data_IF_182821514522
#
_entry.id   IF_182821514522
#
_cell.length_a   1.000
_cell.length_b   1.000
_cell.length_c   1.000
_cell.angle_alpha   90.00
_cell.angle_beta   90.00
_cell.angle_gamma   90.00
#
_symmetry.space_group_name_H-M   'P 1'
#
loop_
_entity.id
_entity.type
_entity.pdbx_description
1 polymer ?
#
# COMPACT_ATOMS: atom_id res chain seq x y z
N UNK A 1 20.13 -15.64 -2.98
CA UNK A 1 19.81 -16.72 -3.94
C UNK A 1 18.40 -16.58 -3.60
N UNK A 2 17.95 -15.27 -4.70
CA UNK A 2 16.28 -15.44 -5.06
C UNK A 2 15.62 -16.19 -4.80
N UNK A 3 14.43 -16.65 -3.79
CA UNK A 3 14.00 -17.71 -3.88
C UNK A 3 12.22 -17.53 -4.59
N UNK A 4 12.09 -18.31 -5.70
CA UNK A 4 10.86 -18.09 -6.33
C UNK A 4 9.73 -18.31 -5.19
N UNK A 5 9.25 -16.89 -5.55
CA UNK A 5 7.51 -17.05 -5.24
C UNK A 5 6.68 -17.77 -5.60
N UNK A 6 5.86 -18.78 -3.83
CA UNK A 6 4.85 -19.61 -4.32
C UNK A 6 3.55 -19.02 -4.80
N UNK A 7 3.33 -17.83 -4.89
CA UNK A 7 2.48 -17.66 -5.78
C UNK A 7 2.61 -17.36 -7.39
N UNK A 8 3.30 -17.81 -7.78
CA UNK A 8 3.46 -18.28 -9.14
C UNK A 8 2.73 -19.27 -9.67
N UNK A 9 2.53 -20.26 -8.64
CA UNK A 9 1.66 -21.34 -9.08
C UNK A 9 0.01 -21.20 -8.93
N UNK A 10 0.04 -19.92 -8.38
CA UNK A 10 -1.96 -19.69 -8.09
C UNK A 10 -2.25 -19.38 -9.85
N UNK A 11 -3.26 -19.53 -9.99
CA UNK A 11 -4.69 -19.83 -11.43
C UNK A 11 -4.81 -18.22 -11.27
N UNK A 12 -4.21 -17.27 -11.77
CA UNK A 12 -4.76 -16.13 -12.05
C UNK A 12 -5.28 -15.52 -13.31
N UNK A 13 -6.83 -14.86 -13.35
CA UNK A 13 -7.19 -14.34 -14.32
C UNK A 13 -6.12 -13.18 -15.81
N UNK A 14 -6.28 -13.16 -16.75
CA UNK A 14 -5.89 -12.60 -17.42
C UNK A 14 -5.41 -11.33 -17.26
N UNK A 15 -6.33 -10.84 -17.17
CA UNK A 15 -6.31 -9.69 -16.79
C UNK A 15 -5.54 -9.06 -15.76
N UNK A 16 -5.52 -10.26 -14.88
CA UNK A 16 -4.26 -9.67 -13.88
C UNK A 16 -2.92 -10.25 -14.16
N UNK A 17 -2.51 -11.07 -14.66
CA UNK A 17 -1.23 -11.49 -15.69
C UNK A 17 -0.83 -9.83 -16.69
N UNK A 18 -1.65 -9.93 -17.01
CA UNK A 18 -1.90 -8.17 -17.90
C UNK A 18 -0.87 -7.10 -17.14
N UNK A 19 -2.05 -7.28 -16.06
CA UNK A 19 -1.55 -5.70 -14.94
C UNK A 19 0.00 -6.44 -14.19
N UNK A 20 0.60 -7.37 -13.95
CA UNK A 20 1.80 -7.89 -13.74
C UNK A 20 2.48 -7.99 -14.33
N UNK A 21 2.33 -8.41 -15.82
CA UNK A 21 3.23 -8.21 -17.24
C UNK A 21 3.54 -6.13 -17.12
N UNK A 22 3.02 -5.80 -16.96
CA UNK A 22 3.19 -4.06 -16.39
C UNK A 22 4.11 -3.13 -15.49
N UNK A 23 3.54 -3.86 -14.08
CA UNK A 23 3.69 -2.91 -13.38
C UNK A 23 4.24 -4.32 -12.38
N UNK A 24 4.19 -5.12 -12.61
CA UNK A 24 4.61 -6.11 -11.32
C UNK A 24 3.45 -5.95 -10.27
N UNK A 25 3.96 -6.59 -9.06
CA UNK A 25 3.85 -6.93 -7.64
C UNK A 25 3.56 -4.93 -6.83
N UNK A 26 3.39 -3.76 -7.60
CA UNK A 26 3.48 -2.34 -7.24
C UNK A 26 2.57 -1.91 -7.79
N UNK A 27 1.80 -0.98 -6.91
CA UNK A 27 0.52 -0.30 -7.13
C UNK A 27 0.93 1.07 -8.04
N UNK A 28 0.22 0.89 -8.92
CA UNK A 28 0.38 2.07 -10.30
C UNK A 28 -0.76 3.23 -9.54
N UNK A 29 -1.30 4.25 -9.95
CA UNK A 29 -1.67 5.32 -9.92
C UNK A 29 -3.52 4.77 -9.50
N UNK A 30 -4.05 4.06 -10.58
CA UNK A 30 -5.56 3.15 -10.16
C UNK A 30 -5.52 2.43 -8.94
N UNK A 31 -5.10 0.84 -9.05
CA UNK A 31 -4.77 0.23 -8.22
C UNK A 31 -5.03 1.27 -6.69
N UNK A 32 -3.43 1.96 -6.65
CA UNK A 32 -3.36 2.51 -4.91
C UNK A 32 -4.92 3.07 -4.99
N UNK A 33 -4.90 4.20 -5.63
CA UNK A 33 -6.84 5.13 -5.59
C UNK A 33 -7.77 3.91 -5.27
N UNK A 34 -7.65 2.66 -6.15
CA UNK A 34 -8.65 1.97 -5.59
C UNK A 34 -8.17 1.43 -3.82
N UNK A 35 -7.24 0.64 -3.84
CA UNK A 35 -6.55 0.32 -2.75
C UNK A 35 -6.92 0.90 -1.24
N UNK A 36 -6.83 2.20 -1.68
CA UNK A 36 -6.92 3.35 -0.50
C UNK A 36 -8.60 3.81 -0.56
N UNK A 37 -9.09 3.68 -1.44
CA UNK A 37 -10.60 4.01 -1.41
C UNK A 37 -11.80 3.44 0.07
N UNK A 38 -11.15 1.90 -0.34
CA UNK A 38 -11.56 0.87 0.91
C UNK A 38 -10.85 1.05 2.35
N UNK A 39 -9.77 1.62 2.73
CA UNK A 39 -9.41 1.63 3.99
C UNK A 39 -10.35 2.62 4.44
N UNK A 40 -10.73 2.03 5.99
CA UNK A 40 -11.54 2.88 7.10
C UNK A 40 -10.41 2.40 8.30
N UNK A 41 -10.54 3.98 8.83
CA UNK A 41 -10.19 3.69 10.31
C UNK A 41 -11.12 3.74 11.39
N UNK A 42 -11.32 2.93 12.50
CA UNK A 42 -11.95 2.65 14.02
C UNK A 42 -11.89 3.90 14.44
N UNK A 43 -13.13 4.76 14.84
CA UNK A 43 -13.23 5.57 14.90
C UNK A 43 -13.50 5.49 16.69
N UNK A 44 -12.70 6.11 17.71
CA UNK A 44 -12.81 5.67 18.87
C UNK A 44 -13.63 5.86 19.86
N UNK A 45 -14.26 6.97 19.66
CA UNK A 45 -15.76 7.72 19.64
C UNK A 45 -16.78 7.19 19.76
N UNK A 46 -17.02 6.28 18.17
CA UNK A 46 -18.25 6.15 18.14
C UNK A 46 -18.20 4.40 17.96
N UNK A 47 -16.90 3.74 18.06
CA UNK A 47 -16.73 2.14 17.79
C UNK A 47 -16.90 1.60 16.59
N UNK A 48 -16.99 2.30 15.48
CA UNK A 48 -17.56 2.53 13.47
C UNK A 48 -16.20 2.29 13.02
N UNK A 49 -16.12 1.59 11.76
CA UNK A 49 -15.31 1.37 10.80
C UNK A 49 -15.67 2.60 10.02
N UNK A 50 -14.51 4.19 10.06
CA UNK A 50 -15.14 5.28 8.77
C UNK A 50 -13.92 5.40 7.75
N UNK A 51 -14.44 5.32 6.95
CA UNK A 51 -13.62 5.72 5.50
C UNK A 51 -12.28 7.11 6.27
N UNK A 52 -11.26 6.62 6.03
CA UNK A 52 -10.72 7.76 5.56
C UNK A 52 -10.22 8.76 4.56
N UNK A 53 -10.29 9.89 5.17
CA UNK A 53 -9.98 10.72 3.71
C UNK A 53 -8.21 10.50 3.17
N UNK A 54 -8.31 9.97 2.08
CA UNK A 54 -6.74 9.68 1.46
C UNK A 54 -5.93 11.07 1.70
N UNK A 55 -4.96 10.29 1.59
CA UNK A 55 -3.52 11.29 1.83
C UNK A 55 -3.14 11.28 0.29
N UNK A 56 -3.11 12.44 -0.59
CA UNK A 56 -2.53 12.61 -2.02
C UNK A 56 -1.34 12.40 -2.17
N UNK A 57 -0.80 11.78 -3.25
CA UNK A 57 0.74 11.38 -3.72
C UNK A 57 1.43 12.63 -3.10
N UNK A 58 0.83 14.20 -3.72
CA UNK A 58 1.42 15.40 -3.40
C UNK A 58 2.27 15.36 -2.02
N UNK A 59 0.82 14.92 -1.04
CA UNK A 59 0.97 15.42 0.22
C UNK A 59 2.30 14.63 0.81
N UNK A 60 2.34 13.25 0.32
CA UNK A 60 3.14 12.64 0.74
C UNK A 60 4.24 12.68 0.50
N UNK A 61 4.64 13.44 -0.71
CA UNK A 61 5.91 14.11 -1.07
C UNK A 61 6.76 15.21 -0.56
N UNK A 62 5.35 15.66 -0.11
CA UNK A 62 5.56 17.31 0.64
C UNK A 62 6.03 16.67 2.57
N UNK A 63 5.36 15.72 2.89
CA UNK A 63 5.67 15.15 4.06
C UNK A 63 7.16 14.54 3.87
N UNK A 64 7.42 13.69 3.06
CA UNK A 64 8.69 13.24 3.29
C UNK A 64 10.04 14.06 2.97
N UNK A 65 9.74 15.28 2.19
CA UNK A 65 10.58 16.42 1.79
C UNK A 65 10.91 16.80 3.51
N UNK A 66 10.10 17.27 3.94
CA UNK A 66 9.39 18.45 5.10
C UNK A 66 9.99 17.60 6.09
N UNK A 67 10.54 16.09 6.43
CA UNK A 67 11.56 15.62 7.47
C UNK A 67 12.09 14.65 7.10
N UNK A 68 13.16 15.37 5.57
CA UNK A 68 13.98 14.56 4.60
C UNK A 68 14.16 13.42 4.40
N UNK A 69 13.42 12.82 4.82
CA UNK A 69 13.01 11.13 4.40
C UNK A 69 13.71 11.03 2.64
N UNK A 70 14.37 10.16 3.05
CA UNK A 70 15.03 9.45 1.18
C UNK A 70 14.25 8.00 1.45
N UNK A 71 13.36 7.60 0.06
CA UNK A 71 13.23 6.38 0.00
C UNK A 71 14.36 5.91 -0.96
N UNK A 72 15.02 4.07 -0.64
CA UNK A 72 15.90 3.96 -1.46
C UNK A 72 15.49 3.12 -2.13
N UNK A 73 14.22 2.35 -1.73
CA UNK A 73 13.63 0.91 -2.61
C UNK A 73 12.49 1.22 -2.89
N UNK A 74 11.93 3.02 -3.35
CA UNK A 74 10.48 2.91 -3.91
C UNK A 74 10.19 2.76 -5.28
N UNK A 75 9.21 1.98 -5.50
CA UNK A 75 8.64 1.60 -6.64
C UNK A 75 6.95 2.06 -6.87
N UNK A 76 7.12 2.71 -8.10
CA UNK A 76 5.77 3.39 -8.31
C UNK A 76 5.04 4.11 -6.85
N UNK A 77 3.41 3.63 -6.79
CA UNK A 77 2.61 4.04 -5.88
C UNK A 77 2.53 3.48 -4.49
N UNK A 78 3.69 2.99 -4.18
CA UNK A 78 3.63 1.68 -2.91
C UNK A 78 3.79 2.61 -1.69
N UNK A 79 4.97 3.39 -1.37
CA UNK A 79 5.06 4.33 -0.56
C UNK A 79 3.65 5.91 -0.56
N UNK A 80 3.14 5.73 -0.89
CA UNK A 80 1.72 6.38 -0.95
C UNK A 80 0.63 5.54 -0.37
N UNK A 81 0.96 4.37 -0.84
CA UNK A 81 -0.14 3.39 -0.27
C UNK A 81 0.55 2.83 1.62
N UNK A 82 1.49 2.88 1.63
CA UNK A 82 1.95 2.68 3.31
C UNK A 82 1.67 3.97 3.61
N UNK A 83 2.04 5.15 3.27
CA UNK A 83 1.37 6.23 3.75
C UNK A 83 0.14 6.66 4.34
N UNK A 84 -1.02 5.91 3.52
CA UNK A 84 -2.27 6.20 3.65
C UNK A 84 -2.90 4.55 4.67
N UNK A 85 -2.08 3.54 4.44
CA UNK A 85 -2.19 2.44 5.55
C UNK A 85 -1.88 2.89 7.18
N UNK A 86 -0.80 3.45 6.63
CA UNK A 86 -0.28 4.38 8.45
C UNK A 86 -1.49 4.94 9.13
N UNK A 87 -2.02 5.78 8.06
CA UNK A 87 -3.01 6.73 8.87
C UNK A 87 -4.60 5.91 9.14
N UNK A 88 -4.59 4.98 8.36
CA UNK A 88 -5.96 3.78 8.62
C UNK A 88 -5.75 3.51 10.24
N UNK A 89 -4.38 2.46 9.95
CA UNK A 89 -4.38 1.40 11.20
C UNK A 89 -3.35 1.68 12.38
N UNK A 90 -2.31 2.88 11.97
CA UNK A 90 -1.74 3.33 13.26
C UNK A 90 -1.46 4.47 13.77
N UNK A 91 -1.84 5.60 12.95
CA UNK A 91 -1.71 7.13 12.86
C UNK A 91 -3.03 7.45 14.17
N UNK A 92 -2.20 8.51 14.74
CA UNK A 92 -2.85 8.94 16.33
C UNK A 92 -2.94 7.84 17.41
N UNK A 93 -2.44 6.28 17.19
CA UNK A 93 -1.82 5.10 17.97
C UNK A 93 -0.96 5.25 18.46
N UNK A 94 -0.59 3.93 17.79
CA UNK A 94 1.48 3.62 17.61
C UNK A 94 2.54 4.95 16.96
N UNK A 95 1.51 5.64 15.99
CA UNK A 95 2.72 6.77 14.84
C UNK A 95 2.10 7.69 15.43
N UNK A 96 2.77 8.93 16.53
CA UNK A 96 1.88 9.93 16.93
C UNK A 96 1.54 10.62 16.27
N UNK A 97 2.78 11.32 15.22
CA UNK A 97 2.45 12.56 14.40
C UNK A 97 3.06 12.26 12.99
N UNK A 98 3.42 13.35 12.36
CA UNK A 98 3.56 13.21 10.53
C UNK A 98 5.20 12.75 10.35
N UNK A 99 5.79 13.30 11.69
CA UNK A 99 7.78 12.65 11.34
C UNK A 99 7.51 11.12 11.48
N UNK A 100 6.88 10.49 12.70
CA UNK A 100 6.88 9.15 13.02
C UNK A 100 6.40 8.43 11.70
N UNK A 101 5.00 9.07 10.81
CA UNK A 101 4.49 8.44 9.99
C UNK A 101 5.32 8.46 8.47
N UNK A 102 6.46 9.74 8.78
CA UNK A 102 7.65 9.33 7.27
C UNK A 102 8.60 8.47 7.51
N UNK A 103 8.88 8.34 8.89
CA UNK A 103 9.62 7.19 9.33
C UNK A 103 9.20 6.26 8.62
N UNK A 104 7.52 5.84 9.25
CA UNK A 104 6.95 4.30 9.05
C UNK A 104 6.95 4.43 7.13
N UNK A 105 6.69 4.55 6.84
CA UNK A 105 6.53 5.24 5.47
C UNK A 105 8.07 4.59 4.46
N UNK A 106 9.30 4.70 5.68
CA UNK A 106 10.36 4.86 5.06
C UNK A 106 11.00 3.27 5.81
N UNK A 107 10.66 3.04 6.65
CA UNK A 107 10.72 1.59 7.27
C UNK A 107 9.98 0.28 6.41
N UNK A 108 9.00 0.57 5.90
CA UNK A 108 7.76 0.15 5.10
C UNK A 108 8.91 -0.05 3.49
N UNK A 109 9.04 0.84 3.13
CA UNK A 109 9.94 0.92 1.60
C UNK A 109 11.28 0.24 1.48
N UNK A 110 11.73 0.89 3.04
CA UNK A 110 13.33 0.11 2.58
C UNK A 110 13.43 -0.95 3.82
N UNK A 111 12.51 -1.62 4.12
CA UNK A 111 12.69 -2.96 4.78
C UNK A 111 13.40 -3.70 4.21
N UNK A 112 14.75 -4.40 4.61
CA UNK A 112 15.74 -5.14 4.46
C UNK A 112 15.26 -6.67 3.84
N UNK A 113 14.26 -7.15 4.57
CA UNK A 113 13.94 -8.01 4.65
C UNK A 113 12.45 -9.12 3.67
N UNK A 114 11.84 -7.49 3.16
CA UNK A 114 10.48 -7.51 2.64
C UNK A 114 11.31 -7.98 1.09
N UNK A 115 10.56 -9.02 0.38
CA UNK A 115 10.43 -9.09 -1.02
C UNK A 115 10.28 -8.01 -1.91
N UNK A 116 10.18 -7.60 -3.16
CA UNK A 116 10.19 -6.74 -3.89
C UNK A 116 8.59 -6.94 -4.15
N UNK A 117 7.84 -5.88 -4.07
CA UNK A 117 6.44 -5.70 -4.15
C UNK A 117 5.33 -6.08 -2.89
N UNK A 118 6.06 -6.13 -1.98
CA UNK A 118 5.44 -6.53 -0.96
C UNK A 118 4.26 -5.32 -0.37
N UNK A 119 3.94 -4.34 -0.62
CA UNK A 119 3.24 -3.46 -0.49
C UNK A 119 1.59 -4.09 -1.26
N UNK A 120 1.85 -4.08 -2.51
CA UNK A 120 0.99 -4.77 -3.35
C UNK A 120 -0.04 -6.25 -3.00
N UNK A 121 1.24 -7.01 -2.95
CA UNK A 121 1.03 -8.21 -1.95
C UNK A 121 0.28 -8.86 -1.15
N UNK A 122 0.41 -8.18 0.01
CA UNK A 122 0.07 -7.92 1.94
C UNK A 122 -1.18 -7.00 0.89
N UNK A 123 -1.88 -6.36 0.22
CA UNK A 123 -3.18 -5.59 0.38
C UNK A 123 -3.40 -6.24 -0.27
N UNK A 124 -3.14 -7.31 -1.66
CA UNK A 124 -4.16 -8.50 -2.35
C UNK A 124 -4.06 -9.61 -1.72
N UNK A 125 -3.57 -9.87 -0.79
CA UNK A 125 -3.68 -11.20 0.15
C UNK A 125 -4.72 -10.59 1.07
N UNK A 126 -5.06 -9.92 1.61
CA UNK A 126 -5.78 -9.09 2.42
C UNK A 126 -7.43 -9.35 1.45
N UNK A 127 -7.44 -8.88 0.09
CA UNK A 127 -8.09 -8.87 -0.49
C UNK A 127 -8.97 -10.36 -0.79
N UNK A 128 -7.59 -11.30 -1.51
CA UNK A 128 -8.39 -12.84 -1.26
C UNK A 128 -8.98 -13.26 -0.38
N UNK A 129 -8.40 -13.04 0.58
CA UNK A 129 -8.83 -13.66 1.98
C UNK A 129 -10.10 -13.17 2.58
N UNK A 130 -10.73 -12.03 2.38
CA UNK A 130 -12.05 -11.34 2.59
C UNK A 130 -12.71 -11.86 1.23
N UNK A 131 -12.52 -12.42 0.31
CA UNK A 131 -13.45 -12.46 -0.92
C UNK A 131 -13.73 -11.18 -1.56
N UNK A 132 -12.77 -10.08 -1.52
CA UNK A 132 -13.26 -8.86 -2.33
C UNK A 132 -12.88 -8.36 -3.70
N UNK A 133 -13.10 -8.71 -4.36
CA UNK A 133 -13.16 -8.17 -5.81
C UNK A 133 -12.25 -7.17 -6.41
N UNK A 134 -11.53 -7.31 -7.34
CA UNK A 134 -10.88 -6.82 -7.99
C UNK A 134 -11.10 -6.75 -9.61
N UNK A 135 -11.57 -5.61 -10.18
CA UNK A 135 -11.80 -5.37 -11.71
C UNK A 135 -10.54 -5.14 -12.47
N UNK A 136 -9.36 -6.00 -12.45
CA UNK A 136 -8.28 -5.74 -12.86
C UNK A 136 -7.98 -5.08 -14.19
N UNK A 137 -9.25 -5.38 -14.84
CA UNK A 137 -9.09 -4.55 -16.66
C UNK A 137 -9.53 -3.14 -15.90
N UNK A 138 -10.27 -2.81 -15.19
CA UNK A 138 -10.37 -0.84 -14.70
C UNK A 138 -8.65 -0.73 -14.34
N UNK A 139 -7.84 -1.52 -13.97
CA UNK A 139 -6.43 -0.85 -13.19
C UNK A 139 -5.60 -0.67 -13.44
N UNK A 140 -5.67 -1.70 -15.24
CA UNK A 140 -4.69 -1.26 -15.93
C UNK A 140 -4.59 0.69 -16.86
#
# INVERSE_FOLDING_TARGET
MRREPLDIRDRRPEEMEAYLSHFGWHFNKKMCEFAVSLMKKMNPQTGKKERIEPISKEKVDELLTRYGIKLENNVLYDYVYWANQCKADTFKSSVPDEAHMALYIKDMVDDPDAPDGMAMCMWYAKMNRAGEPVEWDEML
#
